data_IF_560815367973
#
_entry.id   IF_560815367973
#
_cell.length_a   1.000
_cell.length_b   1.000
_cell.length_c   1.000
_cell.angle_alpha   90.00
_cell.angle_beta   90.00
_cell.angle_gamma   90.00
#
_symmetry.space_group_name_H-M   'P 1'
#
loop_
_entity.id
_entity.type
_entity.pdbx_description
1 polymer ?
#
# COMPACT_ATOMS: atom_id res chain seq x y z
N UNK A 1 62.55 19.53 -23.22
CA UNK A 1 61.87 19.23 -23.87
C UNK A 1 61.04 17.99 -22.68
N UNK A 2 60.83 17.76 -21.79
CA UNK A 2 60.08 17.08 -20.93
C UNK A 2 59.41 17.59 -19.60
N UNK A 3 58.94 18.46 -19.82
CA UNK A 3 58.27 19.00 -18.53
C UNK A 3 56.69 19.76 -18.89
N UNK A 4 56.81 20.38 -20.11
CA UNK A 4 55.81 21.07 -20.62
C UNK A 4 54.51 20.16 -21.54
N UNK A 5 55.19 18.98 -21.38
CA UNK A 5 53.90 17.70 -21.76
C UNK A 5 53.37 17.31 -21.04
N UNK A 6 54.13 17.04 -19.85
CA UNK A 6 53.23 16.52 -18.52
C UNK A 6 52.27 17.25 -17.86
N UNK A 7 52.21 18.59 -17.92
CA UNK A 7 51.48 19.59 -17.33
C UNK A 7 50.45 19.70 -18.15
N UNK A 8 50.37 19.52 -19.98
CA UNK A 8 49.02 19.56 -20.90
C UNK A 8 48.37 18.50 -20.37
N UNK A 9 48.81 17.57 -20.30
CA UNK A 9 47.69 15.95 -19.68
C UNK A 9 46.84 15.96 -18.51
N UNK A 10 47.56 16.75 -17.44
CA UNK A 10 46.95 16.51 -16.28
C UNK A 10 45.88 17.45 -16.46
N UNK A 11 45.61 18.85 -17.04
CA UNK A 11 44.30 19.51 -17.67
C UNK A 11 43.59 19.36 -18.28
N UNK A 12 43.91 18.37 -18.80
CA UNK A 12 42.75 17.74 -20.18
C UNK A 12 42.02 16.53 -19.50
N UNK A 13 42.84 15.96 -18.25
CA UNK A 13 42.33 14.94 -17.38
C UNK A 13 40.69 15.33 -16.40
N UNK A 14 41.09 16.64 -16.26
CA UNK A 14 40.36 17.62 -15.16
C UNK A 14 39.08 17.93 -16.16
N UNK A 15 39.14 18.27 -16.87
CA UNK A 15 38.07 19.10 -17.93
C UNK A 15 37.00 17.54 -18.73
N UNK A 16 37.23 16.81 -18.42
CA UNK A 16 36.75 15.94 -18.90
C UNK A 16 35.54 14.74 -17.80
N UNK A 17 35.73 15.24 -16.92
CA UNK A 17 34.68 14.48 -15.60
C UNK A 17 33.40 15.38 -15.39
N UNK A 18 32.68 16.04 -16.24
CA UNK A 18 31.51 16.82 -15.84
C UNK A 18 30.52 16.82 -16.67
N UNK A 19 30.84 15.43 -17.19
CA UNK A 19 29.18 14.84 -18.25
C UNK A 19 28.54 13.17 -17.80
N UNK A 20 28.60 13.15 -16.90
CA UNK A 20 27.80 11.65 -16.47
C UNK A 20 26.99 11.59 -15.06
N UNK A 21 26.09 12.44 -14.80
CA UNK A 21 25.67 12.87 -13.81
C UNK A 21 23.88 13.33 -14.64
N UNK A 22 23.69 12.19 -15.60
CA UNK A 22 22.36 12.19 -16.01
C UNK A 22 22.23 10.92 -15.34
N UNK A 23 21.69 11.28 -14.03
CA UNK A 23 21.30 10.18 -13.15
C UNK A 23 19.56 9.44 -14.24
N UNK A 24 19.61 8.42 -14.14
CA UNK A 24 18.73 7.86 -14.94
C UNK A 24 17.27 8.33 -14.38
N UNK A 25 17.01 9.21 -14.03
CA UNK A 25 15.83 9.96 -14.11
C UNK A 25 15.05 9.41 -15.14
N UNK A 26 14.52 7.76 -15.42
CA UNK A 26 14.18 7.82 -16.72
C UNK A 26 12.96 6.77 -16.37
N UNK A 27 11.69 7.40 -16.55
CA UNK A 27 10.25 6.68 -16.11
C UNK A 27 9.72 7.69 -15.72
N UNK A 28 9.29 8.59 -16.92
CA UNK A 28 7.96 9.09 -17.28
C UNK A 28 6.76 8.47 -16.93
N UNK A 29 6.57 8.03 -15.61
CA UNK A 29 5.87 6.97 -15.81
C UNK A 29 3.91 7.98 -15.04
N UNK A 30 4.19 8.76 -15.71
CA UNK A 30 3.21 10.15 -15.43
C UNK A 30 2.47 9.76 -16.75
N UNK A 31 1.04 10.22 -17.15
CA UNK A 31 0.68 10.11 -18.44
C UNK A 31 1.77 10.74 -19.77
N UNK A 32 1.61 9.80 -20.85
CA UNK A 32 1.93 10.83 -21.84
C UNK A 32 1.34 12.01 -21.95
N UNK A 33 2.03 13.14 -22.41
CA UNK A 33 1.36 14.21 -23.03
C UNK A 33 0.20 13.96 -23.80
N UNK A 34 -0.93 14.12 -23.86
CA UNK A 34 -1.99 13.81 -24.57
C UNK A 34 -2.54 11.93 -24.62
N UNK A 35 -2.00 11.85 -24.03
CA UNK A 35 -2.29 10.17 -23.38
C UNK A 35 -4.13 9.77 -23.92
N UNK A 36 -4.42 8.89 -24.65
CA UNK A 36 -5.88 8.76 -24.35
C UNK A 36 -6.52 7.78 -23.59
N UNK A 37 -7.72 7.81 -23.62
CA UNK A 37 -8.46 7.37 -22.34
C UNK A 37 -8.37 5.54 -22.38
N UNK A 38 -8.47 5.08 -23.30
CA UNK A 38 -7.53 3.73 -23.67
C UNK A 38 -6.22 3.30 -23.04
N UNK A 39 -5.35 4.10 -23.11
CA UNK A 39 -3.70 4.31 -22.42
C UNK A 39 -4.09 4.73 -21.08
N UNK A 40 -5.17 5.77 -20.72
CA UNK A 40 -5.41 5.51 -18.95
C UNK A 40 -5.51 4.87 -18.42
N UNK A 41 -7.01 3.99 -19.18
CA UNK A 41 -7.63 2.19 -18.59
C UNK A 41 -6.34 1.32 -19.00
N UNK A 42 -6.22 1.76 -19.45
CA UNK A 42 -4.58 0.28 -19.45
C UNK A 42 -3.41 0.56 -18.59
N UNK A 43 -3.11 1.95 -18.47
CA UNK A 43 -2.14 2.12 -17.48
C UNK A 43 -2.55 2.27 -15.82
N UNK A 44 -3.97 2.40 -15.90
CA UNK A 44 -4.34 2.43 -14.17
C UNK A 44 -4.87 0.48 -13.84
N UNK A 45 -5.22 -0.03 -14.88
CA UNK A 45 -5.40 -1.67 -14.50
C UNK A 45 -4.02 -2.15 -14.40
N UNK A 46 -3.08 -1.71 -15.11
CA UNK A 46 -2.02 -1.91 -14.93
C UNK A 46 -1.20 -2.13 -13.46
N UNK A 47 -1.03 -0.49 -13.37
CA UNK A 47 -0.70 0.36 -12.38
C UNK A 47 -1.08 -0.35 -11.08
N UNK A 48 -2.20 0.04 -10.41
CA UNK A 48 -3.43 -0.68 -9.71
C UNK A 48 -3.42 -1.37 -9.48
N UNK A 49 -3.77 -2.59 -10.61
CA UNK A 49 -4.41 -3.45 -10.58
C UNK A 49 -3.92 -4.95 -10.92
N UNK A 50 -2.60 -4.95 -11.63
CA UNK A 50 -1.25 -5.53 -12.09
C UNK A 50 -2.09 -6.33 -13.20
N UNK A 51 -3.23 -5.91 -14.14
CA UNK A 51 -3.72 -6.52 -14.83
C UNK A 51 -3.88 -5.60 -16.09
N UNK A 52 -2.72 -6.77 -17.05
CA UNK A 52 -2.31 -6.30 -18.53
C UNK A 52 -3.57 -6.23 -19.42
N UNK A 53 -4.45 -7.36 -19.34
CA UNK A 53 -5.61 -8.08 -20.86
C UNK A 53 -6.67 -7.77 -19.53
N UNK A 54 -7.46 -6.93 -19.80
CA UNK A 54 -8.85 -6.77 -19.06
C UNK A 54 -10.08 -6.66 -20.70
N UNK A 55 -10.99 -6.66 -19.85
CA UNK A 55 -12.41 -6.20 -20.84
C UNK A 55 -13.30 -5.26 -20.17
N UNK A 56 -14.06 -4.50 -20.42
CA UNK A 56 -15.02 -3.74 -19.86
C UNK A 56 -15.94 -4.19 -19.02
N UNK A 57 -16.22 -5.10 -19.08
CA UNK A 57 -16.88 -5.80 -18.09
C UNK A 57 -15.73 -6.18 -16.73
N UNK A 58 -14.90 -6.44 -17.24
CA UNK A 58 -14.02 -6.80 -15.66
C UNK A 58 -13.71 -5.94 -15.20
N UNK A 59 -13.25 -4.04 -16.21
CA UNK A 59 -12.74 -3.29 -15.86
C UNK A 59 -14.47 -2.56 -14.44
N UNK A 60 -15.26 -2.69 -14.95
CA UNK A 60 -16.47 -2.57 -14.51
C UNK A 60 -16.77 -3.24 -13.37
N UNK A 61 -16.86 -4.56 -13.28
CA UNK A 61 -16.98 -5.47 -11.91
C UNK A 61 -15.82 -4.95 -10.73
N UNK A 62 -14.54 -5.26 -11.36
CA UNK A 62 -13.29 -4.49 -10.21
C UNK A 62 -13.97 -3.10 -9.65
N UNK A 63 -14.59 -1.86 -10.26
CA UNK A 63 -14.74 -0.89 -9.60
C UNK A 63 -16.33 -0.51 -8.89
N UNK A 64 -16.84 -1.43 -8.87
CA UNK A 64 -18.02 -1.64 -8.52
C UNK A 64 -17.77 -2.52 -6.78
N UNK A 65 -17.81 -1.68 -6.26
CA UNK A 65 -16.69 -1.89 -4.95
C UNK A 65 -18.21 -2.59 -4.09
N UNK A 66 -19.29 -2.18 -4.39
CA UNK A 66 -20.42 -2.37 -3.61
C UNK A 66 -21.07 -3.50 -4.17
N UNK A 67 -20.97 -3.95 -5.27
CA UNK A 67 -21.77 -5.03 -6.40
C UNK A 67 -22.63 -5.36 -6.15
N UNK A 68 -22.85 -4.03 -6.44
CA UNK A 68 -24.88 -3.54 -7.16
C UNK A 68 -24.64 -3.24 -8.71
N UNK A 69 -24.05 -3.32 -9.39
CA UNK A 69 -23.89 -3.34 -11.17
C UNK A 69 -24.30 -2.16 -11.29
N UNK A 70 -24.01 -0.94 -10.56
CA UNK A 70 -24.02 0.58 -10.65
C UNK A 70 -22.52 0.75 -10.12
N UNK A 71 -22.25 2.14 -10.95
CA UNK A 71 -21.21 2.86 -9.88
C UNK A 71 -21.93 4.18 -9.93
N UNK A 72 -22.07 4.27 -8.32
CA UNK A 72 -22.80 5.29 -7.71
C UNK A 72 -21.19 6.69 -7.82
N UNK A 73 -21.35 7.97 -7.22
CA UNK A 73 -20.81 9.14 -7.32
C UNK A 73 -19.50 8.60 -6.47
N UNK A 74 -19.32 7.77 -5.30
CA UNK A 74 -18.77 7.53 -4.51
C UNK A 74 -17.52 6.54 -5.00
N UNK A 75 -18.13 5.67 -5.83
CA UNK A 75 -16.95 4.21 -7.22
C UNK A 75 -16.52 4.87 -8.02
N UNK A 76 -17.25 6.36 -8.60
CA UNK A 76 -16.80 7.25 -9.83
C UNK A 76 -15.44 7.84 -8.77
N UNK A 77 -15.69 8.36 -7.81
CA UNK A 77 -14.57 8.83 -7.20
C UNK A 77 -13.52 8.60 -6.57
N UNK A 78 -14.14 6.86 -6.43
CA UNK A 78 -12.96 5.74 -5.86
C UNK A 78 -11.81 5.32 -7.79
N UNK A 79 -12.80 5.09 -8.60
CA UNK A 79 -11.94 5.17 -9.70
C UNK A 79 -11.40 5.80 -10.11
N UNK A 80 -11.30 7.12 -10.00
CA UNK A 80 -10.00 8.11 -9.95
C UNK A 80 -9.08 8.71 -9.29
N UNK A 81 -9.31 7.83 -8.14
CA UNK A 81 -8.52 8.37 -6.68
C UNK A 81 -8.85 9.46 -6.18
N UNK A 82 -9.87 10.06 -6.19
CA UNK A 82 -10.28 11.58 -5.53
C UNK A 82 -9.69 11.89 -4.35
N UNK A 83 -10.09 10.98 -3.23
CA UNK A 83 -9.63 10.42 -2.11
C UNK A 83 -8.11 10.32 -1.44
N UNK A 84 -7.30 9.87 -2.54
CA UNK A 84 -6.38 9.38 -2.75
C UNK A 84 -5.32 10.55 -1.83
N UNK A 85 -4.29 10.66 -1.31
CA UNK A 85 -3.56 11.08 -0.37
C UNK A 85 -3.05 12.39 -0.86
N UNK A 86 -2.00 11.93 -2.05
CA UNK A 86 -1.83 12.38 -3.16
C UNK A 86 -2.24 13.44 -4.11
N UNK A 87 -4.13 13.17 -4.05
CA UNK A 87 -4.84 13.66 -4.92
C UNK A 87 -5.04 15.09 -4.19
N UNK A 88 -5.48 14.37 -2.68
CA UNK A 88 -5.68 15.61 -1.69
C UNK A 88 -4.74 16.62 -1.25
N UNK A 89 -3.60 16.06 -1.41
CA UNK A 89 -2.47 17.50 -1.06
C UNK A 89 -2.25 18.18 -2.65
N UNK A 90 -2.96 17.98 -3.97
CA UNK A 90 -2.91 18.82 -5.02
C UNK A 90 -4.24 19.85 -4.72
N UNK A 91 -4.70 19.52 -3.84
CA UNK A 91 -5.61 20.93 -3.39
C UNK A 91 -5.50 21.28 -2.36
N UNK A 92 -5.99 22.96 -2.43
CA UNK A 92 -5.20 23.90 -1.44
C UNK A 92 -5.89 23.76 0.51
N UNK A 93 -7.36 23.25 -0.30
CA UNK A 93 -8.16 22.76 1.27
C UNK A 93 -9.45 22.08 0.90
N UNK A 94 -10.19 22.06 1.74
CA UNK A 94 -11.29 20.74 1.83
C UNK A 94 -11.98 21.27 0.58
N UNK A 95 -12.41 22.92 0.75
CA UNK A 95 -13.70 23.54 -0.55
C UNK A 95 -12.60 23.24 -1.96
N UNK A 96 -11.45 22.99 -2.46
CA UNK A 96 -10.96 22.97 -3.21
C UNK A 96 -11.31 21.67 -4.29
N UNK A 97 -10.94 20.59 -2.88
CA UNK A 97 -11.00 19.37 -2.87
C UNK A 97 -12.06 18.76 -3.34
N UNK A 98 -13.14 19.25 -2.77
CA UNK A 98 -14.76 18.95 -2.90
C UNK A 98 -15.25 19.55 -4.60
N UNK A 99 -13.99 20.90 -5.03
CA UNK A 99 -14.77 21.42 -6.16
C UNK A 99 -14.56 20.16 -7.23
N UNK A 100 -13.28 19.63 -6.93
CA UNK A 100 -12.41 18.89 -7.84
C UNK A 100 -12.89 17.73 -8.12
N UNK A 101 -13.28 17.00 -6.87
CA UNK A 101 -14.21 15.58 -6.55
C UNK A 101 -15.50 15.47 -7.64
N UNK A 102 -16.86 17.21 -7.27
CA UNK A 102 -17.66 17.39 -8.13
C UNK A 102 -17.59 17.58 -9.70
N UNK A 103 -16.43 18.20 -9.98
CA UNK A 103 -16.03 18.51 -11.20
C UNK A 103 -15.51 16.71 -12.09
N UNK A 104 -15.33 16.04 -11.34
CA UNK A 104 -14.36 15.13 -11.76
C UNK A 104 -16.01 14.15 -11.96
N UNK A 105 -16.65 13.97 -11.11
CA UNK A 105 -17.96 13.02 -10.96
C UNK A 105 -18.69 13.89 -12.38
N UNK A 106 -19.13 14.83 -12.12
CA UNK A 106 -20.01 15.27 -13.07
C UNK A 106 -19.47 15.64 -14.40
N UNK A 107 -18.36 15.51 -15.01
CA UNK A 107 -18.00 15.19 -16.09
C UNK A 107 -17.97 13.72 -16.53
N UNK A 108 -17.80 12.46 -15.74
CA UNK A 108 -17.61 11.16 -16.03
C UNK A 108 -19.22 10.68 -16.14
N UNK A 109 -20.81 11.09 -15.30
CA UNK A 109 -21.60 11.77 -15.72
C UNK A 109 -22.56 11.61 -16.40
N UNK A 110 -21.91 13.01 -16.87
CA UNK A 110 -22.19 14.14 -18.14
C UNK A 110 -21.62 12.76 -19.36
N UNK A 111 -20.63 12.16 -19.12
CA UNK A 111 -20.02 11.00 -20.39
C UNK A 111 -20.59 10.14 -20.64
N UNK A 112 -21.06 9.26 -19.70
CA UNK A 112 -21.94 7.98 -19.81
C UNK A 112 -23.02 8.01 -18.95
N UNK A 113 -23.67 8.45 -18.53
CA UNK A 113 -25.00 8.45 -17.53
C UNK A 113 -25.93 9.02 -18.88
N UNK A 114 -26.88 8.08 -19.10
CA UNK A 114 -27.92 8.36 -20.25
C UNK A 114 -29.03 8.17 -20.06
N UNK A 115 -29.53 7.32 -18.73
CA UNK A 115 -30.78 7.69 -18.24
C UNK A 115 -31.56 8.97 -17.26
N UNK A 116 -30.23 9.61 -17.07
CA UNK A 116 -30.16 10.72 -16.05
C UNK A 116 -30.60 10.02 -14.60
N UNK A 117 -30.15 8.82 -14.39
CA UNK A 117 -30.52 8.47 -12.63
C UNK A 117 -28.92 8.83 -12.24
N UNK A 118 -28.52 9.21 -12.11
CA UNK A 118 -26.82 10.02 -11.32
C UNK A 118 -26.14 8.78 -10.92
N UNK A 119 -26.08 7.81 -12.06
CA UNK A 119 -25.40 6.39 -11.60
C UNK A 119 -24.84 6.28 -13.07
N UNK A 120 -23.89 4.78 -13.28
CA UNK A 120 -23.52 4.34 -14.05
C UNK A 120 -23.23 2.69 -14.41
N UNK A 121 -24.36 2.62 -15.45
CA UNK A 121 -24.57 0.99 -15.52
C UNK A 121 -23.22 0.25 -16.80
N UNK A 122 -23.35 -0.91 -16.41
CA UNK A 122 -22.68 -1.37 -17.32
C UNK A 122 -22.84 -1.76 -18.82
N UNK A 123 -24.13 -1.50 -19.13
CA UNK A 123 -25.01 -1.00 -20.28
C UNK A 123 -23.94 0.40 -21.05
N UNK A 124 -23.95 1.33 -19.82
CA UNK A 124 -24.02 2.64 -20.62
C UNK A 124 -22.53 2.58 -20.55
N UNK A 125 -21.31 2.53 -19.74
CA UNK A 125 -20.18 2.61 -19.96
C UNK A 125 -19.57 1.46 -21.20
N UNK A 126 -20.67 0.05 -21.44
CA UNK A 126 -20.43 -0.48 -22.83
C UNK A 126 -20.94 0.20 -24.45
N UNK A 127 -21.88 0.92 -23.86
CA UNK A 127 -22.23 1.86 -25.14
C UNK A 127 -20.90 2.80 -25.09
N UNK A 128 -20.75 3.53 -24.63
CA UNK A 128 -19.55 4.83 -24.68
C UNK A 128 -17.91 4.07 -24.83
N UNK A 129 -18.01 2.89 -24.24
CA UNK A 129 -16.46 2.41 -24.40
C UNK A 129 -15.81 3.04 -23.23
N UNK A 130 -14.58 2.83 -22.98
CA UNK A 130 -13.26 3.08 -22.30
C UNK A 130 -13.09 4.30 -22.74
N UNK A 131 -13.04 4.23 -24.51
CA UNK A 131 -12.44 5.69 -24.69
C UNK A 131 -13.31 6.95 -24.84
N UNK A 132 -14.62 6.65 -23.85
CA UNK A 132 -15.30 8.18 -23.82
C UNK A 132 -15.22 8.16 -22.35
N UNK A 133 -14.66 7.67 -20.97
CA UNK A 133 -14.38 8.38 -20.25
C UNK A 133 -12.81 9.59 -20.22
N UNK A 134 -13.32 10.48 -19.09
CA UNK A 134 -12.51 11.79 -19.09
C UNK A 134 -11.43 11.60 -18.35
N UNK A 135 -10.29 11.90 -19.17
CA UNK A 135 -8.77 12.08 -18.86
C UNK A 135 -8.48 13.66 -17.36
N UNK A 136 -8.68 12.63 -16.18
CA UNK A 136 -7.88 14.15 -15.46
C UNK A 136 -6.70 14.50 -14.51
N UNK A 137 -5.36 13.87 -15.31
CA UNK A 137 -4.26 14.03 -15.34
C UNK A 137 -3.88 15.08 -14.65
N UNK A 138 -4.23 16.37 -15.26
CA UNK A 138 -4.06 17.57 -14.54
C UNK A 138 -4.61 18.05 -13.27
N UNK A 139 -5.31 17.31 -12.72
CA UNK A 139 -6.16 17.46 -11.58
C UNK A 139 -5.40 16.69 -10.39
N UNK A 140 -4.16 15.39 -10.43
CA UNK A 140 -4.13 14.82 -10.03
C UNK A 140 -4.69 13.73 -9.21
N UNK A 141 -6.05 13.27 -10.17
CA UNK A 141 -6.78 12.19 -10.48
C UNK A 141 -6.55 10.76 -10.96
N UNK A 142 -5.32 10.15 -11.05
CA UNK A 142 -4.48 8.85 -10.87
C UNK A 142 -5.13 8.11 -9.81
N UNK A 143 -6.27 7.05 -10.68
CA UNK A 143 -6.65 6.26 -9.84
C UNK A 143 -6.33 5.60 -8.45
N UNK A 144 -6.64 5.26 -7.53
CA UNK A 144 -5.78 4.98 -6.18
C UNK A 144 -6.67 4.09 -5.41
N UNK A 145 -6.80 2.99 -4.63
CA UNK A 145 -7.76 2.33 -4.24
C UNK A 145 -7.37 1.89 -2.86
N UNK A 146 -6.39 2.19 -2.61
CA UNK A 146 -5.25 1.56 -1.59
C UNK A 146 -5.57 2.54 -0.03
N UNK A 147 -4.98 2.35 1.03
CA UNK A 147 -4.42 3.43 1.67
C UNK A 147 -3.43 3.30 1.36
N UNK A 148 -2.61 4.75 2.42
CA UNK A 148 -0.92 5.38 2.85
C UNK A 148 0.30 4.26 2.73
N UNK A 149 -0.50 3.31 3.16
CA UNK A 149 0.53 1.81 3.62
C UNK A 149 0.45 0.83 2.02
N UNK A 150 -0.59 0.57 1.71
CA UNK A 150 -0.91 -0.35 0.66
C UNK A 150 -0.43 0.20 -0.83
N UNK A 151 -0.91 1.80 -0.77
CA UNK A 151 -0.03 2.25 -1.65
C UNK A 151 1.35 2.12 -2.41
N UNK A 152 1.58 2.94 -1.22
CA UNK A 152 3.85 2.80 -0.88
C UNK A 152 4.29 1.22 -1.18
N UNK A 153 3.07 0.21 -0.61
CA UNK A 153 3.83 -0.69 -0.72
C UNK A 153 3.70 -1.38 -2.56
N UNK A 154 2.45 -1.37 -3.09
CA UNK A 154 2.25 -1.44 -4.63
C UNK A 154 3.02 -0.64 -5.14
N UNK A 155 3.27 0.58 -4.98
CA UNK A 155 3.48 1.68 -6.52
C UNK A 155 5.31 1.64 -6.35
N UNK A 156 5.69 2.28 -5.03
CA UNK A 156 6.56 2.51 -4.98
C UNK A 156 7.66 0.90 -4.61
N UNK A 157 6.95 0.25 -3.26
CA UNK A 157 8.06 -0.19 -2.65
C UNK A 157 8.07 -1.89 -3.74
N UNK A 158 7.26 -2.14 -4.43
CA UNK A 158 7.56 -2.98 -5.60
C UNK A 158 8.29 -2.44 -6.78
N UNK A 159 8.13 -1.24 -7.23
CA UNK A 159 8.62 -1.00 -8.35
C UNK A 159 10.29 -0.47 -8.06
N UNK A 160 10.87 0.11 -6.56
CA UNK A 160 11.83 0.80 -6.65
C UNK A 160 12.51 -0.44 -5.53
N UNK A 161 11.60 -1.75 -4.74
CA UNK A 161 12.90 -2.00 -3.77
C UNK A 161 11.91 -3.46 -3.68
N UNK A 162 11.93 -4.34 -4.76
CA UNK A 162 11.55 -5.21 -5.10
C UNK A 162 12.30 -6.93 -5.08
N UNK A 163 13.50 -6.11 -4.62
CA UNK A 163 14.61 -7.42 -4.42
C UNK A 163 15.36 -7.38 -3.34
N UNK A 164 15.77 -8.72 -2.10
CA UNK A 164 16.39 -8.41 -1.36
C UNK A 164 17.50 -7.44 -1.16
N UNK A 165 17.76 -7.33 -1.96
CA UNK A 165 19.21 -6.25 -3.04
C UNK A 165 18.82 -4.65 -2.19
N UNK A 166 17.76 -4.43 -2.72
CA UNK A 166 17.02 -2.99 -3.01
C UNK A 166 16.17 -2.87 -1.60
N UNK A 167 15.55 -3.97 -0.72
CA UNK A 167 15.41 -4.13 0.59
C UNK A 167 16.17 -4.11 1.47
N UNK A 168 17.20 -3.08 1.70
CA UNK A 168 17.95 -2.57 2.59
C UNK A 168 17.50 -1.18 3.13
N UNK A 169 18.33 -0.83 4.46
CA UNK A 169 17.93 0.42 5.10
C UNK A 169 19.08 1.28 4.69
N UNK A 170 19.91 1.02 3.84
CA UNK A 170 20.54 1.65 2.88
C UNK A 170 19.90 2.48 1.34
N UNK A 171 18.68 0.96 1.02
CA UNK A 171 18.66 1.75 -0.38
C UNK A 171 17.18 2.29 -0.21
N UNK A 172 16.47 2.29 0.60
CA UNK A 172 15.46 3.06 0.83
C UNK A 172 15.56 4.91 0.92
N UNK A 173 16.18 5.25 -0.43
CA UNK A 173 16.63 7.06 -0.50
C UNK A 173 15.88 7.66 -0.98
N UNK A 174 14.66 7.16 -1.46
CA UNK A 174 13.82 8.00 -2.92
C UNK A 174 13.28 8.87 -1.79
N UNK A 175 13.00 10.41 -2.72
CA UNK A 175 12.34 11.15 -1.77
C UNK A 175 10.85 10.60 -1.34
N UNK A 176 10.22 9.77 -1.88
CA UNK A 176 8.90 8.76 -1.56
C UNK A 176 9.36 8.02 -0.34
N UNK A 177 10.02 7.30 0.08
CA UNK A 177 10.39 6.41 1.17
C UNK A 177 11.04 7.71 2.42
N UNK A 178 11.34 8.81 2.20
CA UNK A 178 11.98 9.68 3.37
C UNK A 178 10.56 10.18 3.54
N UNK A 179 9.59 10.52 3.34
CA UNK A 179 8.57 11.40 3.20
C UNK A 179 7.41 10.05 3.55
N UNK A 180 7.42 9.01 2.91
CA UNK A 180 6.43 7.98 4.24
C UNK A 180 7.05 8.01 5.64
N UNK A 181 8.32 7.28 5.35
CA UNK A 181 9.25 7.48 6.97
C UNK A 181 8.72 8.41 8.18
N UNK A 182 8.95 9.81 7.49
CA UNK A 182 8.64 11.01 7.87
C UNK A 182 7.59 11.02 8.40
N UNK A 183 6.22 10.45 7.73
CA UNK A 183 4.72 10.55 8.24
C UNK A 183 4.59 9.63 9.36
N UNK A 184 5.62 8.47 9.26
CA UNK A 184 5.48 7.13 10.43
C UNK A 184 6.04 8.25 11.65
N UNK A 185 7.13 8.53 11.84
CA UNK A 185 7.90 9.47 12.96
C UNK A 185 6.71 9.90 13.38
N UNK A 186 6.07 10.87 12.91
CA UNK A 186 5.03 11.81 12.87
C UNK A 186 4.10 10.85 13.89
N UNK A 187 3.53 9.89 13.33
CA UNK A 187 2.72 9.20 13.72
C UNK A 187 3.07 8.55 15.10
N UNK A 188 3.87 7.82 15.39
CA UNK A 188 4.49 7.48 15.95
C UNK A 188 4.88 8.56 17.18
N UNK A 189 5.48 9.46 16.92
CA UNK A 189 5.47 10.65 18.21
C UNK A 189 4.52 10.82 18.71
N UNK A 190 3.16 11.46 18.17
CA UNK A 190 1.37 11.50 18.88
C UNK A 190 1.24 10.70 19.37
N UNK A 191 1.59 9.37 19.01
CA UNK A 191 0.82 7.91 20.11
C UNK A 191 1.76 7.94 21.27
N UNK A 192 3.16 8.14 20.76
CA UNK A 192 4.10 8.05 22.52
C UNK A 192 3.50 9.57 22.81
N UNK A 193 3.48 10.42 22.73
CA UNK A 193 3.13 11.18 23.44
C UNK A 193 2.06 11.32 24.47
N UNK A 194 0.89 10.29 23.66
CA UNK A 194 -0.33 10.03 24.22
C UNK A 194 -0.21 8.62 25.24
N UNK A 195 0.93 7.84 25.66
CA UNK A 195 1.00 6.63 26.00
C UNK A 195 1.79 7.93 27.03
N UNK A 196 2.82 8.38 27.30
CA UNK A 196 3.32 9.11 28.08
C UNK A 196 2.71 9.99 29.19
N UNK A 197 1.82 10.81 28.66
CA UNK A 197 0.49 11.09 29.19
C UNK A 197 0.38 10.28 30.25
N UNK A 198 -0.54 9.03 29.47
CA UNK A 198 -1.32 8.10 30.51
C UNK A 198 -0.65 7.20 31.70
N UNK A 199 1.07 6.76 30.89
CA UNK A 199 1.28 6.33 31.80
C UNK A 199 2.25 7.00 32.60
N UNK A 200 2.36 8.38 32.81
CA UNK A 200 3.51 9.48 33.27
C UNK A 200 4.47 9.21 33.43
N UNK A 201 5.01 8.51 32.40
CA UNK A 201 6.34 8.84 32.05
C UNK A 201 6.78 9.55 30.95
N UNK A 202 8.27 9.86 30.13
CA UNK A 202 8.53 10.95 29.57
C UNK A 202 8.20 10.54 27.54
N UNK A 203 8.42 11.36 26.31
CA UNK A 203 7.73 10.87 25.47
C UNK A 203 8.84 9.71 24.94
N UNK A 204 10.23 10.28 25.46
CA UNK A 204 11.61 9.12 24.86
C UNK A 204 11.33 8.24 25.67
N UNK A 205 10.72 7.77 26.71
CA UNK A 205 10.92 6.45 27.60
C UNK A 205 9.40 5.64 27.15
N UNK A 206 8.24 6.52 26.17
CA UNK A 206 7.33 6.03 25.54
C UNK A 206 8.28 5.26 24.05
N UNK A 207 9.09 5.85 23.39
CA UNK A 207 9.58 5.47 22.19
C UNK A 207 10.59 4.87 22.33
N UNK A 208 11.24 4.74 23.19
CA UNK A 208 12.28 3.59 23.62
C UNK A 208 11.37 2.49 23.89
N UNK A 209 10.45 2.26 24.69
CA UNK A 209 9.45 1.06 25.02
C UNK A 209 9.09 0.32 23.49
N UNK A 210 9.17 0.77 22.53
CA UNK A 210 8.77 0.36 21.04
C UNK A 210 9.69 0.66 20.00
N UNK A 211 11.22 1.14 20.10
CA UNK A 211 11.86 0.49 19.29
C UNK A 211 12.04 -0.81 19.74
N UNK A 212 12.81 -1.55 18.38
CA UNK A 212 12.69 -2.59 18.37
C UNK A 212 13.47 -3.38 18.99
N UNK A 213 14.04 -3.80 20.32
CA UNK A 213 15.25 -4.54 20.50
C UNK A 213 15.12 -5.68 20.09
N UNK A 214 16.08 -5.75 19.50
CA UNK A 214 17.23 -6.87 18.79
C UNK A 214 16.38 -8.00 19.55
N UNK A 215 15.57 -8.69 18.90
CA UNK A 215 15.12 -9.52 19.71
C UNK A 215 15.75 -10.43 20.27
N UNK A 216 16.50 -10.70 20.87
CA UNK A 216 17.39 -11.69 21.79
C UNK A 216 16.91 -12.81 21.32
N UNK A 217 17.38 -13.71 20.33
CA UNK A 217 17.15 -15.06 19.89
C UNK A 217 16.48 -15.69 20.97
N UNK A 218 15.25 -15.77 21.25
CA UNK A 218 14.82 -16.57 22.37
C UNK A 218 15.22 -18.26 21.86
N UNK A 219 15.59 -19.02 21.87
CA UNK A 219 16.03 -20.42 21.25
C UNK A 219 14.94 -21.02 20.69
N UNK A 220 14.87 -20.85 19.46
CA UNK A 220 14.33 -22.17 18.72
C UNK A 220 14.09 -23.43 19.39
N UNK A 221 13.94 -23.49 20.89
CA UNK A 221 13.41 -24.63 21.14
C UNK A 221 12.05 -24.95 20.77
N UNK A 222 11.54 -25.32 19.88
CA UNK A 222 10.11 -26.56 19.79
C UNK A 222 9.50 -27.01 20.96
N UNK A 223 8.69 -26.91 21.86
CA UNK A 223 8.01 -27.56 22.72
C UNK A 223 7.96 -29.25 22.33
N UNK A 224 8.72 -29.83 23.03
CA UNK A 224 8.91 -31.00 22.99
C UNK A 224 7.45 -31.65 22.53
N UNK A 225 7.54 -32.76 21.38
CA UNK A 225 7.06 -33.18 20.21
C UNK A 225 6.67 -34.57 21.42
N UNK A 226 5.68 -35.11 22.14
CA UNK A 226 5.21 -35.71 22.74
C UNK A 226 4.93 -37.33 21.49
N UNK A 227 6.03 -37.89 21.77
CA UNK A 227 6.05 -39.39 20.62
C UNK A 227 5.14 -40.13 21.15
N UNK A 228 3.70 -39.93 20.52
CA UNK A 228 3.13 -41.41 20.27
C UNK A 228 3.98 -42.47 19.75
N UNK A 229 3.59 -43.40 20.36
CA UNK A 229 4.71 -44.43 20.00
C UNK A 229 4.19 -45.23 18.53
N UNK A 230 4.63 -45.79 17.57
CA UNK A 230 4.52 -46.70 16.69
C UNK A 230 4.05 -46.06 15.50
N UNK A 231 4.79 -46.15 14.24
CA UNK A 231 5.01 -46.69 13.12
C UNK A 231 6.50 -46.64 12.46
N UNK A 232 7.11 -47.75 12.19
CA UNK A 232 8.41 -47.47 10.92
C UNK A 232 8.53 -46.65 10.48
N UNK A 233 9.98 -46.12 10.02
CA UNK A 233 10.24 -45.28 9.02
C UNK A 233 10.38 -46.63 7.63
N UNK A 234 9.72 -46.10 6.24
CA UNK A 234 10.30 -46.52 5.34
C UNK A 234 9.49 -45.65 4.46
N UNK A 235 11.03 -45.30 3.33
CA UNK A 235 11.04 -44.41 2.67
C UNK A 235 9.78 -44.63 1.28
N UNK A 236 9.14 -43.58 1.19
CA UNK A 236 7.90 -44.01 0.47
C UNK A 236 8.70 -42.54 -0.68
N UNK A 237 8.24 -43.23 -1.97
CA UNK A 237 8.35 -42.53 -3.12
C UNK A 237 7.06 -41.34 -3.45
N UNK A 238 7.49 -40.42 -4.17
CA UNK A 238 6.85 -38.82 -3.94
C UNK A 238 5.64 -38.99 -5.20
N UNK A 239 4.81 -39.68 -4.85
CA UNK A 239 3.20 -39.36 -5.73
C UNK A 239 2.87 -38.50 -5.65
N UNK A 240 2.83 -37.66 -5.92
CA UNK A 240 2.52 -35.55 -6.20
C UNK A 240 1.36 -35.76 -5.59
N UNK A 241 1.60 -35.88 -4.05
CA UNK A 241 -0.20 -35.22 -3.44
C UNK A 241 0.88 -34.60 -2.28
N UNK A 242 0.34 -32.83 -1.75
CA UNK A 242 0.62 -32.08 -0.65
C UNK A 242 1.07 -32.77 0.27
N UNK A 243 2.52 -32.52 1.19
CA UNK A 243 2.73 -33.06 2.12
C UNK A 243 2.41 -32.41 3.64
N UNK A 244 1.21 -31.32 3.59
CA UNK A 244 0.26 -31.69 4.41
C UNK A 244 -0.92 -30.67 3.83
N UNK A 245 -2.09 -31.38 4.22
CA UNK A 245 -3.40 -30.79 4.10
C UNK A 245 -4.17 -30.19 4.81
N UNK A 246 -3.82 -28.63 5.01
CA UNK A 246 -4.31 -28.10 6.02
C UNK A 246 -6.27 -28.32 5.41
N UNK A 247 -7.29 -28.65 6.61
CA UNK A 247 -8.69 -28.49 6.45
C UNK A 247 -8.68 -27.45 6.03
N UNK A 248 -9.79 -26.89 5.47
CA UNK A 248 -10.55 -25.89 5.29
C UNK A 248 -10.93 -24.95 6.75
N UNK A 249 -10.81 -23.86 6.80
CA UNK A 249 -11.17 -23.10 8.20
C UNK A 249 -12.85 -23.63 8.12
N UNK A 250 -13.26 -24.16 9.79
CA UNK A 250 -14.81 -24.52 9.95
C UNK A 250 -15.60 -23.51 9.77
N UNK A 251 -15.05 -22.32 9.76
CA UNK A 251 -15.77 -20.97 9.23
C UNK A 251 -15.41 -19.80 8.10
N UNK A 252 -16.35 -19.69 7.66
CA UNK A 252 -16.21 -18.32 6.48
C UNK A 252 -14.57 -17.32 6.99
N UNK A 253 -13.71 -16.91 6.48
CA UNK A 253 -12.80 -16.16 7.17
C UNK A 253 -12.96 -14.75 6.52
N UNK A 254 -14.43 -14.28 5.48
CA UNK A 254 -15.10 -13.15 6.00
C UNK A 254 -16.09 -12.59 7.28
N UNK A 255 -16.84 -14.18 7.20
CA UNK A 255 -17.88 -13.25 8.82
C UNK A 255 -17.10 -13.95 10.30
N UNK A 256 -16.01 -14.42 9.93
CA UNK A 256 -14.88 -14.46 10.99
C UNK A 256 -14.41 -12.75 11.76
N UNK A 257 -13.59 -11.91 10.24
CA UNK A 257 -12.91 -10.79 10.12
C UNK A 257 -14.26 -9.99 10.55
N UNK A 258 -15.61 -10.22 9.95
CA UNK A 258 -16.46 -8.71 10.52
C UNK A 258 -16.97 -9.05 11.84
N UNK A 259 -17.22 -10.25 12.04
CA UNK A 259 -17.17 -10.57 13.98
C UNK A 259 -16.02 -10.20 14.43
N UNK A 260 -15.10 -10.14 14.28
CA UNK A 260 -14.05 -9.74 14.87
C UNK A 260 -13.86 -8.14 15.22
N UNK A 261 -14.24 -7.44 13.81
CA UNK A 261 -14.02 -5.96 13.41
C UNK A 261 -15.37 -5.76 14.70
N UNK A 262 -16.77 -6.13 14.58
CA UNK A 262 -17.43 -5.70 15.78
C UNK A 262 -17.26 -6.06 17.07
N UNK A 263 -16.32 -6.98 17.40
CA UNK A 263 -16.19 -6.99 18.87
C UNK A 263 -15.37 -5.94 19.10
N UNK A 264 -14.00 -6.00 18.54
CA UNK A 264 -13.10 -4.91 18.84
C UNK A 264 -13.62 -3.67 18.62
N UNK A 265 -14.50 -3.44 18.20
CA UNK A 265 -14.97 -1.76 17.85
C UNK A 265 -15.93 -1.70 19.53
N UNK A 266 -16.73 -2.60 20.18
CA UNK A 266 -17.11 -2.51 21.36
C UNK A 266 -16.25 -2.36 22.83
N UNK A 267 -15.32 -3.14 22.12
CA UNK A 267 -14.22 -3.26 23.60
C UNK A 267 -13.97 -1.68 24.03
N UNK A 268 -13.35 -1.95 25.11
CA UNK A 268 -12.37 -0.72 25.92
C UNK A 268 -11.38 -0.35 24.70
N UNK A 269 -11.06 0.79 24.46
CA UNK A 269 -10.18 1.45 23.72
C UNK A 269 -8.84 1.21 24.32
N UNK A 270 -7.96 1.01 23.67
CA UNK A 270 -6.58 0.49 23.68
C UNK A 270 -6.05 1.85 24.05
N UNK A 271 -5.35 1.76 25.05
CA UNK A 271 -4.97 2.97 26.33
C UNK A 271 -6.08 2.76 27.23
N UNK A 272 -6.95 1.91 27.38
CA UNK A 272 -8.06 2.07 28.40
C UNK A 272 -8.05 1.13 29.46
N UNK A 273 -8.69 0.65 30.69
CA UNK A 273 -8.91 -0.10 31.55
C UNK A 273 -7.59 -0.70 32.15
N UNK A 274 -7.93 -2.55 32.56
CA UNK A 274 -6.29 -2.78 32.95
C UNK A 274 -5.76 -3.29 32.49
N UNK A 275 -6.32 -3.73 30.65
CA UNK A 275 -4.81 -3.97 29.86
C UNK A 275 -3.88 -2.68 29.42
N UNK A 276 -4.58 -1.53 29.34
CA UNK A 276 -3.44 -0.91 29.13
C UNK A 276 -2.99 -0.43 27.82
N UNK A 277 -1.43 -0.37 27.54
CA UNK A 277 -1.09 -0.28 26.39
C UNK A 277 -0.48 -1.62 25.84
N UNK A 278 -0.98 -2.60 26.77
CA UNK A 278 -0.55 -4.32 26.18
C UNK A 278 -0.47 -4.44 24.56
N UNK A 279 0.26 -4.97 24.04
CA UNK A 279 0.27 -4.95 22.31
C UNK A 279 -0.70 -6.14 22.24
N UNK A 280 -1.73 -6.29 21.33
CA UNK A 280 -2.53 -6.91 20.79
C UNK A 280 -2.32 -8.63 20.52
N UNK A 281 -2.95 -9.72 20.96
CA UNK A 281 -2.65 -10.36 21.55
C UNK A 281 -3.42 -11.51 20.30
N UNK A 282 -4.80 -11.26 19.99
CA UNK A 282 -6.03 -11.39 19.37
C UNK A 282 -6.75 -10.85 18.31
N UNK A 283 -7.08 -11.23 17.19
CA UNK A 283 -7.55 -10.58 15.99
C UNK A 283 -8.26 -9.26 16.59
N UNK A 284 -9.69 -9.73 17.64
CA UNK A 284 -10.80 -8.57 17.69
C UNK A 284 -9.74 -8.04 18.70
N UNK A 285 -8.46 -7.52 19.61
CA UNK A 285 -7.91 -6.69 19.76
C UNK A 285 -7.23 -5.58 19.24
N UNK A 286 -7.07 -6.72 17.77
CA UNK A 286 -6.41 -5.87 16.45
C UNK A 286 -7.28 -4.59 15.98
N UNK A 287 -8.77 -4.84 16.24
CA UNK A 287 -10.05 -3.90 15.99
C UNK A 287 -10.34 -2.88 17.12
N UNK A 288 -9.53 -3.31 18.41
CA UNK A 288 -9.59 -2.34 19.17
C UNK A 288 -9.75 -0.28 18.51
N UNK A 289 -9.99 0.44 19.30
CA UNK A 289 -10.36 1.98 18.81
C UNK A 289 -8.38 2.26 19.53
N UNK A 290 -7.89 3.79 18.86
CA UNK A 290 -6.66 4.09 19.24
C UNK A 290 -5.59 3.15 19.38
N UNK A 291 -5.66 2.52 18.87
CA UNK A 291 -4.39 1.30 19.23
C UNK A 291 -3.43 1.64 17.92
N UNK A 292 -2.00 1.75 18.36
CA UNK A 292 -1.14 2.17 17.79
C UNK A 292 -1.17 1.70 16.03
N UNK A 293 -0.62 2.87 15.30
CA UNK A 293 -0.23 2.31 14.15
C UNK A 293 0.50 1.09 13.65
N UNK A 294 1.93 1.08 14.20
CA UNK A 294 2.84 0.06 14.56
C UNK A 294 1.86 -1.44 14.69
N UNK A 295 0.67 -1.59 15.78
CA UNK A 295 0.28 -2.31 16.42
C UNK A 295 -0.71 -3.17 15.46
N UNK A 296 -1.38 -2.37 14.55
CA UNK A 296 -2.45 -2.51 13.32
C UNK A 296 -2.29 -3.27 12.48
N UNK A 297 -1.05 -2.58 11.75
CA UNK A 297 -0.35 -3.34 11.34
C UNK A 297 0.86 -3.91 11.23
N UNK A 298 0.84 -5.48 10.73
CA UNK A 298 2.25 -5.94 11.06
C UNK A 298 3.79 -5.19 10.23
N UNK A 299 3.96 -4.47 10.84
CA UNK A 299 5.41 -3.75 9.86
C UNK A 299 6.19 -5.27 9.82
N UNK A 300 6.39 -5.71 8.40
CA UNK A 300 6.59 -6.43 7.84
C UNK A 300 8.10 -6.73 7.25
N UNK A 301 8.70 -5.66 7.19
CA UNK A 301 9.95 -5.03 6.76
C UNK A 301 11.23 -5.83 7.03
N UNK A 302 10.92 -7.40 7.56
CA UNK A 302 11.66 -8.09 8.20
C UNK A 302 11.66 -9.50 7.48
N UNK A 303 10.47 -9.62 6.42
CA UNK A 303 10.20 -10.84 6.05
C UNK A 303 10.54 -11.34 4.79
N UNK A 304 11.77 -12.07 4.51
CA UNK A 304 12.07 -12.68 2.92
C UNK A 304 10.91 -13.08 2.44
N UNK A 305 10.84 -12.89 1.23
CA UNK A 305 9.85 -13.22 -0.09
C UNK A 305 10.08 -14.85 -0.14
N UNK A 306 10.90 -15.63 0.31
CA UNK A 306 10.26 -17.03 0.91
C UNK A 306 9.12 -17.81 2.15
N UNK A 307 8.86 -16.65 2.81
CA UNK A 307 7.99 -17.03 3.66
C UNK A 307 6.14 -17.17 3.43
N UNK A 308 5.96 -17.29 2.00
CA UNK A 308 4.81 -17.08 1.48
C UNK A 308 4.32 -18.52 0.68
#
# INVERSE_FOLDING_TARGET
MNRIVMQGLITLLLLGGVQLARGHGGGHEGPAEGETIQQYAQRHMSTEHHIDDFDIGSFFQLHDLNRDGLWDREEIEAVYGVHHIYSQKKSKDDEEHQKKAKTIVDTVLKALDKDFDEKVSLEELQIVGLDGLPNFDDLGAEGHHYDIESEFFLHHEEQYHNTPETQTDESYNHPEDLEHFAHHEAIERKEAEREAIFQGITVEEALAQHEPHEHEEAPATPPPIEQQPGVDQQAAVNDGKPKFTRPPPADDPIRRFQEAKKAGVVREEWGSGDDGYKPPKTPTERFKKNLPYKDRFQYKFRRQWGDF
#
